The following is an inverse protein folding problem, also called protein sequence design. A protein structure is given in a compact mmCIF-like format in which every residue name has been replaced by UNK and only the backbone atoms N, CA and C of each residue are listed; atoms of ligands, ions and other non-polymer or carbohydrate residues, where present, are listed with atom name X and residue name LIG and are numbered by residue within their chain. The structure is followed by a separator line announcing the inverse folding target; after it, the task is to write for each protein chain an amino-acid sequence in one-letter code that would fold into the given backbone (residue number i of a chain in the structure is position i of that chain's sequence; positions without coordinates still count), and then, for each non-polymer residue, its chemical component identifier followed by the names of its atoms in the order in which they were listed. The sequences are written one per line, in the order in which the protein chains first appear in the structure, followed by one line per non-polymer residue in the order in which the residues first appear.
data_IF_569142743243
#
_entry.id   IF_569142743243
#
_cell.length_a   1.000
_cell.length_b   1.000
_cell.length_c   1.000
_cell.angle_alpha   90.00
_cell.angle_beta   90.00
_cell.angle_gamma   90.00
#
_symmetry.space_group_name_H-M   'P 1'
#
loop_
_entity.id
_entity.type
_entity.pdbx_description
1 polymer ?
#
# COMPACT_ATOMS: atom_id res chain seq x y z
N UNK A 1 -7.86 -21.43 -8.88
CA UNK A 1 -7.61 -20.51 -7.39
C UNK A 1 -7.19 -19.40 -7.81
N UNK A 2 -6.20 -19.58 -9.03
CA UNK A 2 -5.49 -18.43 -9.03
C UNK A 2 -5.77 -17.62 -10.94
N UNK A 3 -6.23 -18.04 -11.58
CA UNK A 3 -7.24 -17.24 -12.40
C UNK A 3 -7.77 -16.12 -12.52
N UNK A 4 -8.70 -16.33 -11.15
CA UNK A 4 -9.72 -14.89 -10.83
C UNK A 4 -8.64 -13.81 -9.97
N UNK A 5 -7.11 -14.21 -9.65
CA UNK A 5 -6.75 -12.97 -8.96
C UNK A 5 -5.98 -12.25 -10.00
N UNK A 6 -5.40 -12.00 -10.86
CA UNK A 6 -5.19 -11.29 -12.05
C UNK A 6 -6.68 -10.37 -12.42
N UNK A 7 -7.48 -10.43 -12.87
CA UNK A 7 -8.25 -10.34 -13.34
C UNK A 7 -8.75 -8.85 -12.48
N UNK A 8 -8.89 -9.29 -11.05
CA UNK A 8 -9.27 -8.51 -9.79
C UNK A 8 -8.18 -7.41 -9.93
N UNK A 9 -6.69 -7.50 -10.05
CA UNK A 9 -5.43 -6.82 -10.46
C UNK A 9 -5.88 -5.86 -11.17
N UNK A 10 -6.00 -6.59 -12.18
CA UNK A 10 -6.46 -4.92 -14.03
C UNK A 10 -7.77 -4.29 -13.30
N UNK A 11 -8.45 -4.90 -12.82
CA UNK A 11 -9.83 -4.30 -12.59
C UNK A 11 -9.29 -3.05 -11.29
N UNK A 12 -8.36 -3.24 -10.28
CA UNK A 12 -8.10 -2.51 -9.42
C UNK A 12 -7.07 -1.20 -10.21
N UNK A 13 -6.12 -1.48 -10.90
CA UNK A 13 -5.27 -1.14 -11.58
C UNK A 13 -5.68 0.33 -12.59
N UNK A 14 -6.91 -0.52 -13.52
CA UNK A 14 -7.76 0.28 -14.11
C UNK A 14 -8.57 1.03 -13.39
N UNK A 15 -9.05 1.04 -12.20
CA UNK A 15 -9.86 2.03 -11.17
C UNK A 15 -8.97 3.36 -11.31
N UNK A 16 -7.69 3.05 -10.81
CA UNK A 16 -6.70 4.16 -10.77
C UNK A 16 -6.21 4.76 -11.78
N UNK A 17 -6.72 4.63 -12.63
CA UNK A 17 -5.89 5.40 -14.12
C UNK A 17 -4.64 4.58 -14.23
N UNK A 18 -4.48 3.41 -13.96
CA UNK A 18 -2.66 2.85 -13.92
C UNK A 18 -2.65 2.04 -15.08
N UNK A 19 -1.95 2.30 -16.25
CA UNK A 19 -1.89 1.22 -17.26
C UNK A 19 -0.79 0.81 -18.05
N UNK A 20 0.48 1.10 -17.20
CA UNK A 20 1.94 0.94 -17.07
C UNK A 20 2.53 0.15 -16.56
N UNK A 21 1.90 -1.45 -16.48
CA UNK A 21 2.30 -2.38 -15.33
C UNK A 21 3.20 -2.82 -16.53
N UNK A 22 4.34 -3.21 -15.82
CA UNK A 22 5.40 -3.97 -16.35
C UNK A 22 5.55 -5.46 -15.69
N UNK A 23 5.58 -5.68 -14.46
CA UNK A 23 5.30 -6.83 -13.86
C UNK A 23 4.39 -7.01 -12.75
N UNK A 24 3.22 -7.80 -13.40
CA UNK A 24 2.08 -7.90 -12.31
C UNK A 24 2.32 -8.49 -11.06
N UNK A 25 3.67 -9.55 -10.71
CA UNK A 25 3.90 -10.21 -10.26
C UNK A 25 3.88 -8.85 -8.56
N UNK A 26 4.54 -7.79 -8.99
CA UNK A 26 4.89 -6.54 -7.82
C UNK A 26 3.83 -6.20 -7.34
N UNK A 27 2.65 -5.96 -8.10
CA UNK A 27 1.56 -5.46 -7.82
C UNK A 27 1.01 -6.47 -6.56
N UNK A 28 0.81 -7.64 -6.91
CA UNK A 28 0.66 -8.82 -6.18
C UNK A 28 1.08 -9.16 -5.09
N UNK A 29 2.40 -8.82 -4.98
CA UNK A 29 3.01 -8.76 -3.96
C UNK A 29 2.89 -7.50 -2.80
N UNK A 30 2.57 -6.10 -3.59
CA UNK A 30 2.01 -5.34 -2.93
C UNK A 30 0.79 -5.76 -2.53
N UNK A 31 -0.09 -6.08 -2.65
CA UNK A 31 -1.54 -6.07 -2.10
C UNK A 31 -1.62 -7.55 -1.12
N UNK A 32 -0.52 -8.22 -0.92
CA UNK A 32 -0.59 -9.40 -0.23
C UNK A 32 0.02 -9.01 0.93
N UNK A 33 -1.03 -8.77 2.24
CA UNK A 33 -0.67 -9.14 3.59
C UNK A 33 0.57 -10.85 3.79
N UNK A 34 1.45 -10.80 4.83
CA UNK A 34 2.10 -11.50 5.33
C UNK A 34 1.58 -12.98 5.76
N UNK A 35 0.12 -12.29 6.28
CA UNK A 35 -0.77 -13.29 7.15
C UNK A 35 -1.28 -14.46 6.07
N UNK A 36 -1.60 -14.10 4.66
CA UNK A 36 -1.93 -15.11 3.24
C UNK A 36 -1.05 -15.87 3.42
N UNK A 37 0.24 -15.44 3.35
CA UNK A 37 1.58 -16.36 3.02
C UNK A 37 1.97 -17.41 4.39
N UNK A 38 1.61 -16.69 5.55
CA UNK A 38 1.70 -17.80 6.59
C UNK A 38 0.41 -18.94 6.67
N UNK A 39 -0.72 -18.36 6.52
CA UNK A 39 -1.50 -19.60 6.59
C UNK A 39 -1.83 -20.76 5.28
N UNK A 40 -0.33 -20.06 3.93
CA UNK A 40 -0.47 -21.18 3.33
C UNK A 40 0.06 -22.65 3.21
N UNK A 41 0.93 -22.54 4.54
CA UNK A 41 1.68 -24.25 4.70
C UNK A 41 2.93 -24.41 4.17
N UNK A 42 3.51 -23.49 2.98
CA UNK A 42 4.57 -24.07 1.96
C UNK A 42 5.63 -22.86 2.18
N UNK A 43 6.90 -22.86 2.19
CA UNK A 43 7.79 -22.37 1.88
C UNK A 43 7.44 -21.24 1.15
N UNK A 44 7.68 -20.15 1.83
CA UNK A 44 7.44 -18.49 0.71
C UNK A 44 8.80 -18.28 1.21
N UNK A 45 8.87 -17.17 -0.20
CA UNK A 45 9.90 -15.89 -0.30
C UNK A 45 9.51 -14.73 0.42
N UNK A 46 9.78 -13.75 1.32
CA UNK A 46 10.12 -12.26 1.72
C UNK A 46 9.85 -11.41 0.64
N UNK A 47 9.66 -12.06 -0.69
CA UNK A 47 9.13 -10.68 -1.60
C UNK A 47 7.71 -11.27 -3.02
N UNK A 48 7.07 -12.50 -1.59
CA UNK A 48 6.00 -12.47 -2.18
C UNK A 48 4.84 -12.10 -1.65
N UNK A 49 5.23 -10.96 -0.22
CA UNK A 49 4.09 -10.11 0.02
C UNK A 49 5.31 -8.62 0.77
N UNK A 50 4.10 -7.67 1.12
CA UNK A 50 4.30 -6.32 0.96
C UNK A 50 5.56 -5.35 1.77
N UNK A 51 5.80 -6.15 2.84
CA UNK A 51 6.76 -5.54 3.69
C UNK A 51 7.74 -4.97 2.85
N UNK A 52 8.73 -5.81 2.24
CA UNK A 52 9.67 -4.89 1.56
C UNK A 52 9.01 -4.00 0.86
N UNK A 53 8.16 -4.03 -0.40
CA UNK A 53 7.88 -3.21 -0.81
C UNK A 53 7.21 -1.64 0.22
N UNK A 54 6.67 -2.08 0.83
CA UNK A 54 6.11 -0.86 1.65
C UNK A 54 7.26 -0.29 2.36
N UNK A 55 7.84 -0.78 2.68
CA UNK A 55 9.84 -0.33 3.58
C UNK A 55 10.11 0.80 2.10
N UNK A 56 10.45 0.36 0.79
CA UNK A 56 10.80 0.78 -0.28
C UNK A 56 9.52 1.95 -0.95
N UNK A 57 8.81 1.65 -0.78
CA UNK A 57 7.41 2.50 -0.78
C UNK A 57 7.39 3.66 0.18
N UNK A 58 7.38 3.82 1.76
CA UNK A 58 7.70 4.55 2.17
C UNK A 58 8.62 6.08 2.40
N UNK A 59 9.97 5.35 1.70
CA UNK A 59 11.08 6.43 1.43
C UNK A 59 10.46 7.25 -0.08
N UNK A 60 9.85 6.00 -0.87
CA UNK A 60 9.59 7.24 -2.53
C UNK A 60 8.34 8.36 -1.78
N UNK A 61 7.14 7.31 -1.25
CA UNK A 61 6.26 8.44 -0.63
C UNK A 61 6.82 9.40 0.09
N UNK A 62 7.26 9.42 1.10
CA UNK A 62 8.53 10.80 2.26
C UNK A 62 8.89 11.44 1.13
N UNK A 63 10.08 11.23 -0.57
CA UNK A 63 10.61 11.85 -1.19
C UNK A 63 9.36 12.94 -2.51
N UNK A 64 8.47 12.20 -2.55
CA UNK A 64 7.30 12.97 -3.65
C UNK A 64 6.77 13.65 -2.78
N UNK A 65 5.91 13.39 -1.31
CA UNK A 65 5.46 14.19 -0.37
C UNK A 65 6.37 15.45 -0.08
N UNK A 66 7.47 15.66 0.44
CA UNK A 66 8.45 16.11 0.25
C UNK A 66 8.96 17.47 -0.61
N UNK A 67 9.07 16.85 -1.94
CA UNK A 67 9.39 17.36 -3.22
C UNK A 67 7.55 18.29 -3.76
N UNK A 68 6.71 17.94 -3.43
CA UNK A 68 5.62 18.55 -3.40
C UNK A 68 5.38 20.08 -2.09
N UNK A 69 5.24 19.48 -1.29
CA UNK A 69 5.20 20.23 -0.35
C UNK A 69 6.79 21.66 -0.03
N UNK A 70 7.75 21.28 -0.61
CA UNK A 70 8.99 22.52 -0.57
C UNK A 70 8.63 23.32 -2.11
N UNK A 71 8.04 22.62 -3.20
CA UNK A 71 7.06 23.45 -4.07
C UNK A 71 5.76 23.99 -3.57
N UNK A 72 4.89 24.01 -3.07
CA UNK A 72 3.77 24.21 -2.73
C UNK A 72 4.18 25.65 -1.56
N UNK A 73 4.83 25.32 -0.67
CA UNK A 73 5.53 26.11 0.60
C UNK A 73 5.97 27.13 0.28
N UNK A 74 6.49 27.38 -0.43
CA UNK A 74 7.78 28.11 -0.59
C UNK A 74 8.55 29.26 0.84
N UNK A 75 7.64 29.44 1.34
CA UNK A 75 8.03 30.50 2.22
C UNK A 75 7.90 29.43 3.73
N UNK A 76 7.68 27.99 3.63
CA UNK A 76 7.50 27.52 5.34
C UNK A 76 9.12 27.57 5.51
N UNK A 77 9.18 27.46 7.01
CA UNK A 77 10.69 26.88 7.44
C UNK A 77 10.49 24.97 7.40
N UNK A 78 11.70 24.58 7.35
CA UNK A 78 12.06 23.23 7.39
C UNK A 78 11.16 22.61 8.47
N UNK A 79 10.78 23.01 9.63
CA UNK A 79 10.46 22.94 10.73
C UNK A 79 8.53 22.62 10.69
N UNK A 80 7.90 23.32 9.60
CA UNK A 80 6.82 23.29 9.44
C UNK A 80 6.45 22.23 8.22
N UNK A 81 7.03 22.57 7.19
CA UNK A 81 7.40 21.36 5.93
C UNK A 81 7.50 19.94 6.77
N UNK A 82 8.58 19.68 7.89
CA UNK A 82 8.46 18.66 7.98
C UNK A 82 7.12 18.07 9.21
N UNK A 83 6.61 19.11 9.92
CA UNK A 83 5.20 18.53 10.46
C UNK A 83 4.14 18.66 9.44
N UNK A 84 3.96 19.31 8.37
CA UNK A 84 2.74 19.03 7.46
C UNK A 84 3.08 17.14 6.39
N UNK A 85 4.55 17.12 6.14
CA UNK A 85 4.80 15.88 5.73
C UNK A 85 4.32 14.63 6.86
N UNK A 86 4.68 14.98 8.02
CA UNK A 86 4.58 13.73 8.86
C UNK A 86 2.91 13.45 9.11
N UNK A 87 1.97 14.43 8.64
CA UNK A 87 0.79 14.73 8.82
C UNK A 87 0.38 13.89 7.98
N UNK A 88 0.79 14.23 6.41
CA UNK A 88 0.77 13.44 5.22
C UNK A 88 0.83 12.35 4.83
N UNK A 89 2.20 11.81 5.65
CA UNK A 89 2.38 10.35 5.73
C UNK A 89 2.36 9.31 6.30
N UNK A 90 1.34 9.69 7.48
CA UNK A 90 0.95 9.02 8.68
C UNK A 90 -0.10 7.62 8.10
N UNK A 91 -0.39 6.63 8.96
CA UNK A 91 -1.00 5.72 8.47
C UNK A 91 -2.79 6.01 8.88
N UNK A 92 -2.79 7.00 9.84
CA UNK A 92 -4.29 7.79 9.88
C UNK A 92 -4.48 7.95 8.01
N UNK A 93 -3.39 8.83 7.79
CA UNK A 93 -4.01 9.55 6.36
C UNK A 93 -3.88 8.50 5.44
N UNK A 94 -2.86 7.62 5.32
CA UNK A 94 -2.53 6.60 4.18
C UNK A 94 -4.15 5.73 3.81
N UNK A 95 -4.59 5.58 5.42
CA UNK A 95 -5.75 4.49 5.32
C UNK A 95 -6.74 5.17 4.34
N UNK A 96 -7.12 6.97 4.87
CA UNK A 96 -8.18 7.30 4.50
C UNK A 96 -8.38 6.91 2.77
N UNK A 97 -6.41 7.85 2.26
CA UNK A 97 -6.39 7.62 0.75
C UNK A 97 -6.39 5.80 -0.04
N UNK A 98 -6.28 4.86 0.92
CA UNK A 98 -6.45 3.56 0.82
C UNK A 98 -8.17 3.60 0.40
N UNK A 99 -8.56 3.89 1.23
CA UNK A 99 -10.29 3.74 1.64
C UNK A 99 -10.75 4.32 0.33
N UNK A 100 -10.19 5.52 0.01
CA UNK A 100 -10.77 6.33 -1.58
C UNK A 100 -10.82 5.44 -2.44
N UNK A 101 -9.69 4.75 -3.00
CA UNK A 101 -8.92 4.21 -4.00
C UNK A 101 -9.79 2.57 -3.79
N UNK A 102 -10.10 2.22 -2.78
CA UNK A 102 -11.14 0.69 -2.31
C UNK A 102 -9.77 0.03 -2.45
N UNK A 103 -8.52 0.03 -1.96
CA UNK A 103 -7.99 -0.84 -1.87
C UNK A 103 -8.27 -1.82 -0.74
N UNK A 104 -8.90 -1.32 -0.08
CA UNK A 104 -9.12 -2.26 1.04
C UNK A 104 -10.08 -3.82 0.21
N UNK A 105 -10.88 -3.72 -0.35
CA UNK A 105 -11.01 -4.63 -1.34
C UNK A 105 -10.39 -5.77 -2.54
N UNK A 106 -9.21 -5.27 -2.55
CA UNK A 106 -7.80 -6.14 -3.04
C UNK A 106 -7.07 -6.46 -2.47
N UNK A 107 -6.89 -6.32 -1.02
CA UNK A 107 -6.00 -6.97 -0.20
C UNK A 107 -6.34 -8.21 -0.13
N UNK A 108 -5.06 -9.23 -0.06
CA UNK A 108 -5.07 -10.80 0.14
C UNK A 108 -4.34 -10.43 1.54
N UNK A 109 -5.21 -11.53 2.12
CA UNK A 109 -5.36 -11.57 3.86
C UNK A 109 -5.48 -12.95 3.99
N UNK A 110 -4.74 -13.57 5.15
CA UNK A 110 -5.37 -14.63 5.71
C UNK A 110 -6.27 -14.61 6.45
N UNK A 111 -7.33 -16.49 6.91
CA UNK A 111 -8.89 -16.19 7.20
C UNK A 111 -8.99 -15.51 8.60
N UNK A 112 -7.74 -15.67 9.34
CA UNK A 112 -7.42 -14.90 11.06
C UNK A 112 -7.42 -14.03 11.10
N UNK A 113 -6.94 -13.21 10.38
CA UNK A 113 -6.34 -11.93 10.06
C UNK A 113 -8.04 -11.21 9.31
N UNK A 114 -8.25 -12.05 8.18
CA UNK A 114 -9.84 -11.39 8.11
C UNK A 114 -10.84 -11.55 9.27
N UNK A 115 -11.17 -12.63 9.83
CA UNK A 115 -11.99 -12.66 10.84
C UNK A 115 -12.10 -11.83 11.77
N UNK A 116 -10.50 -11.04 12.27
CA UNK A 116 -10.31 -9.71 12.84
C UNK A 116 -10.09 -8.48 12.54
N UNK A 117 -11.26 -8.60 11.02
CA UNK A 117 -11.58 -7.40 10.76
C UNK A 117 -10.30 -6.45 10.10
N UNK A 118 -9.25 -7.49 9.43
CA UNK A 118 -7.60 -6.57 9.81
C UNK A 118 -8.09 -5.72 8.26
N UNK A 119 -8.71 -6.27 7.08
CA UNK A 119 -9.21 -5.51 5.44
C UNK A 119 -9.55 -3.80 6.44
N UNK A 120 -9.93 -4.02 7.10
CA UNK A 120 -10.35 -2.63 7.64
C UNK A 120 -9.04 -1.59 8.65
N UNK A 121 -8.04 -2.02 9.53
CA UNK A 121 -7.15 -1.46 10.14
C UNK A 121 -6.38 -0.78 9.49
N UNK A 122 -6.53 0.44 9.83
CA UNK A 122 -5.61 1.58 9.43
C UNK A 122 -4.20 0.93 9.16
N UNK A 123 -3.33 0.60 9.84
CA UNK A 123 -1.98 -0.35 9.96
C UNK A 123 -1.76 -1.07 8.34
N UNK A 124 -2.89 -1.91 8.69
CA UNK A 124 -2.67 -2.90 7.23
C UNK A 124 -2.73 -2.32 5.64
N UNK A 125 -4.31 -1.07 5.71
CA UNK A 125 -4.29 -0.33 4.86
C UNK A 125 -3.19 0.56 4.47
N UNK A 126 -2.24 1.52 5.70
CA UNK A 126 -1.51 2.03 5.03
C UNK A 126 0.46 1.20 4.42
N UNK A 127 0.24 0.00 5.15
CA UNK A 127 1.26 -0.47 4.52
C UNK A 127 1.07 -1.25 2.91
N UNK A 128 -0.35 -0.99 2.70
CA UNK A 128 -0.33 -2.15 1.39
C UNK A 128 -0.48 -0.55 0.22
N UNK A 129 -0.73 0.65 0.80
CA UNK A 129 -0.77 1.82 0.48
C UNK A 129 0.80 2.21 -0.73
N UNK A 130 1.50 1.83 0.99
CA UNK A 130 3.21 2.33 0.38
C UNK A 130 3.80 1.34 0.04
N UNK A 131 3.46 -0.22 -0.24
CA UNK A 131 3.81 -1.23 -1.20
C UNK A 131 3.37 -0.47 -2.43
#
# INVERSE_FOLDING_TARGET
MFENSDEKIYEFLQSINFSQIQDISLVKSALTHSSYIKESERFFDENEYNERLEFLGDAVLKLCASDYLYKLYPHFAEGDLSKVRATLVSDAMLSKLARRINLNEYIYLGMNEEKNNGRNKNSTLACAFEA
#
